data_IF_970805288297
#
_entry.id   IF_970805288297
#
_cell.length_a   1.000
_cell.length_b   1.000
_cell.length_c   1.000
_cell.angle_alpha   90.00
_cell.angle_beta   90.00
_cell.angle_gamma   90.00
#
_symmetry.space_group_name_H-M   'P 1'
#
loop_
_entity.id
_entity.type
_entity.pdbx_description
1 polymer ?
#
# COMPACT_ATOMS: atom_id res chain seq x y z
N UNK A 1 -33.02 47.85 13.63
CA UNK A 1 -33.53 46.28 13.07
C UNK A 1 -32.26 45.92 11.73
N UNK A 2 -31.83 44.80 12.48
CA UNK A 2 -31.03 43.83 11.26
C UNK A 2 -31.99 42.68 11.26
N UNK A 3 -32.55 42.14 10.47
CA UNK A 3 -32.19 40.51 10.09
C UNK A 3 -31.09 39.84 9.35
N UNK A 4 -30.34 39.59 10.10
CA UNK A 4 -29.64 38.36 9.47
C UNK A 4 -30.14 37.25 9.20
N UNK A 5 -30.08 36.96 7.94
CA UNK A 5 -30.94 35.91 7.34
C UNK A 5 -29.87 35.59 5.89
N UNK A 6 -28.68 35.48 6.12
CA UNK A 6 -27.58 34.62 5.21
C UNK A 6 -27.98 33.18 5.13
N UNK A 7 -29.12 32.25 5.15
CA UNK A 7 -28.95 30.90 5.21
C UNK A 7 -28.07 30.49 4.04
N UNK A 8 -27.03 29.75 5.32
CA UNK A 8 -26.17 28.71 4.55
C UNK A 8 -26.62 27.68 3.70
N UNK A 9 -26.16 27.87 2.82
CA UNK A 9 -26.51 26.36 1.80
C UNK A 9 -24.91 25.74 1.90
N UNK A 10 -24.75 25.40 2.61
CA UNK A 10 -23.38 24.80 2.62
C UNK A 10 -23.54 23.49 1.96
N UNK A 11 -22.99 23.24 0.49
CA UNK A 11 -22.91 21.92 -0.39
C UNK A 11 -22.23 20.74 0.55
N UNK A 12 -23.39 19.80 0.73
CA UNK A 12 -23.23 18.25 1.30
C UNK A 12 -22.77 17.67 0.11
N UNK A 13 -21.75 17.68 -0.41
CA UNK A 13 -21.24 16.62 -1.88
C UNK A 13 -19.75 16.13 -1.60
N UNK A 14 -18.99 16.56 -0.92
CA UNK A 14 -17.26 16.36 -0.62
C UNK A 14 -17.23 14.82 -0.15
N UNK A 15 -17.86 14.09 0.56
CA UNK A 15 -17.30 12.96 0.86
C UNK A 15 -17.51 11.50 -0.05
N UNK A 16 -17.66 11.68 -1.45
CA UNK A 16 -17.70 10.32 -2.23
C UNK A 16 -16.14 10.32 -3.27
N UNK A 17 -15.31 11.34 -2.54
CA UNK A 17 -13.76 11.45 -3.46
C UNK A 17 -12.84 10.58 -2.69
N UNK A 18 -13.17 9.82 -1.54
CA UNK A 18 -12.07 9.21 -0.69
C UNK A 18 -12.06 7.61 -0.89
N UNK A 19 -12.79 7.35 -2.23
CA UNK A 19 -13.25 5.62 -2.22
C UNK A 19 -12.95 5.63 -3.94
N UNK A 20 -12.36 6.04 -4.30
CA UNK A 20 -11.35 5.62 -5.51
C UNK A 20 -10.56 4.69 -5.78
N UNK A 21 -10.04 3.33 -6.28
CA UNK A 21 -8.87 2.82 -6.02
C UNK A 21 -8.35 3.71 -7.06
N UNK A 22 -7.00 3.18 -6.34
CA UNK A 22 -5.84 4.27 -7.09
C UNK A 22 -5.37 3.73 -8.58
N UNK A 23 -4.91 4.61 -9.28
CA UNK A 23 -4.90 4.42 -10.71
C UNK A 23 -3.52 2.96 -10.49
N UNK A 24 -3.65 2.35 -11.60
CA UNK A 24 -2.12 0.94 -11.67
C UNK A 24 -1.28 2.00 -12.12
N UNK A 25 -0.08 1.30 -12.03
CA UNK A 25 1.10 2.12 -12.46
C UNK A 25 1.41 1.70 -13.83
N UNK A 26 2.55 2.38 -14.73
CA UNK A 26 2.59 2.45 -16.21
C UNK A 26 3.30 1.09 -16.44
N UNK A 27 2.65 0.28 -17.40
CA UNK A 27 3.09 -0.90 -17.97
C UNK A 27 4.02 -0.42 -19.09
N UNK A 28 4.93 -1.57 -19.34
CA UNK A 28 5.22 -1.73 -20.64
C UNK A 28 5.85 -2.92 -21.41
N UNK A 29 5.65 -3.59 -22.44
CA UNK A 29 6.00 -5.00 -22.93
C UNK A 29 7.65 -5.29 -22.95
N UNK A 30 8.15 -6.28 -22.10
CA UNK A 30 9.17 -6.70 -22.28
C UNK A 30 9.05 -7.83 -22.44
N UNK A 31 10.99 -8.39 -23.15
CA UNK A 31 10.81 -9.58 -24.05
C UNK A 31 10.68 -10.77 -22.94
N UNK A 32 10.31 -10.82 -21.91
CA UNK A 32 9.71 -12.10 -20.95
C UNK A 32 8.23 -11.40 -20.57
N UNK A 33 7.67 -10.48 -21.15
CA UNK A 33 6.45 -10.07 -20.59
C UNK A 33 5.99 -8.82 -20.27
N UNK A 34 4.80 -8.56 -20.02
CA UNK A 34 4.82 -6.89 -19.10
C UNK A 34 5.71 -6.58 -18.19
N UNK A 35 5.96 -5.41 -17.73
CA UNK A 35 6.90 -4.68 -16.64
C UNK A 35 5.97 -3.74 -16.43
N UNK A 36 5.97 -3.70 -15.17
CA UNK A 36 5.70 -2.34 -14.15
C UNK A 36 6.63 -1.55 -13.80
N UNK A 37 6.15 -0.39 -13.50
CA UNK A 37 7.15 0.91 -13.50
C UNK A 37 7.30 0.68 -12.13
N UNK A 38 8.13 0.86 -10.94
CA UNK A 38 8.47 0.94 -9.70
C UNK A 38 8.12 2.33 -9.17
N UNK A 39 6.90 2.80 -8.81
CA UNK A 39 7.05 4.07 -8.78
C UNK A 39 6.80 4.27 -6.89
N UNK A 40 8.17 5.24 -6.23
CA UNK A 40 7.55 5.75 -4.84
C UNK A 40 6.80 6.79 -5.07
N UNK A 41 6.24 6.61 -3.34
CA UNK A 41 5.97 5.95 -2.92
C UNK A 41 4.86 4.25 -3.16
N UNK A 42 4.48 4.17 -3.99
CA UNK A 42 3.02 3.19 -4.40
C UNK A 42 3.55 3.01 -5.75
N UNK A 43 3.21 1.42 -5.81
CA UNK A 43 3.15 0.95 -7.21
C UNK A 43 2.01 -0.40 -7.21
N UNK A 44 0.97 -0.14 -8.24
CA UNK A 44 -0.33 -0.64 -8.13
C UNK A 44 -0.09 -1.37 -9.49
N UNK A 45 -0.67 -2.87 -9.45
CA UNK A 45 -0.86 -3.43 -10.49
C UNK A 45 -2.16 -4.70 -10.24
N UNK A 46 -3.44 -4.34 -11.49
CA UNK A 46 -4.73 -5.05 -11.33
C UNK A 46 -5.05 -4.47 -10.12
N UNK A 47 -5.35 -3.65 -9.78
CA UNK A 47 -5.80 -2.90 -7.92
C UNK A 47 -5.24 -4.25 -6.73
N UNK A 48 -4.11 -4.22 -7.06
CA UNK A 48 -2.99 -4.40 -5.81
C UNK A 48 -2.31 -3.75 -5.83
N UNK A 49 -1.65 -3.21 -4.79
CA UNK A 49 -0.72 -2.32 -4.71
C UNK A 49 0.42 -2.53 -3.47
N UNK A 50 1.79 -2.37 -3.46
CA UNK A 50 2.47 -2.29 -2.61
C UNK A 50 3.17 -0.93 -2.58
N UNK A 51 3.75 -0.61 -1.61
CA UNK A 51 4.83 0.51 -0.94
C UNK A 51 6.17 0.35 -1.73
N UNK A 52 6.18 0.92 -2.10
CA UNK A 52 7.90 0.96 -2.60
C UNK A 52 8.70 2.46 -2.00
N UNK A 53 9.96 1.66 -1.16
CA UNK A 53 10.87 2.80 -0.59
C UNK A 53 12.14 2.58 -1.48
N UNK A 54 12.71 3.58 -2.35
CA UNK A 54 13.46 3.49 -3.39
C UNK A 54 14.49 4.17 -2.69
N UNK A 55 14.56 4.17 -1.28
CA UNK A 55 15.95 5.23 -0.38
C UNK A 55 16.59 4.00 -0.04
N UNK A 56 15.47 2.12 0.83
CA UNK A 56 15.66 1.81 1.15
C UNK A 56 15.83 0.65 0.51
N UNK A 57 14.94 0.73 -0.60
CA UNK A 57 14.99 -1.04 -1.82
C UNK A 57 14.17 -1.62 -1.14
N UNK A 58 12.97 -0.97 -0.81
CA UNK A 58 11.86 -1.87 0.11
C UNK A 58 10.48 -2.05 -0.18
N UNK A 59 9.86 -3.03 -0.22
CA UNK A 59 8.71 -3.29 -0.66
C UNK A 59 7.61 -3.90 0.74
N UNK A 60 6.26 -2.89 0.74
CA UNK A 60 5.56 -3.66 1.52
C UNK A 60 3.92 -3.17 1.62
N UNK A 61 2.86 -4.00 1.99
CA UNK A 61 1.76 -4.25 1.64
C UNK A 61 1.08 -3.31 2.64
N UNK A 62 0.51 -2.31 2.44
CA UNK A 62 -0.26 -1.29 3.82
C UNK A 62 -0.46 -2.47 4.78
N UNK A 63 0.37 -2.06 6.22
CA UNK A 63 -0.12 -3.13 7.62
C UNK A 63 0.90 -4.01 7.70
N UNK A 64 1.70 -4.50 6.67
CA UNK A 64 2.38 -5.96 6.82
C UNK A 64 4.00 -4.91 7.18
N UNK A 65 5.14 -6.18 7.31
CA UNK A 65 6.27 -5.54 7.50
C UNK A 65 7.19 -5.13 6.34
N UNK A 66 7.73 -4.10 6.34
CA UNK A 66 8.93 -3.73 4.97
C UNK A 66 9.96 -5.05 4.62
N UNK A 67 9.63 -5.58 3.65
CA UNK A 67 11.16 -6.58 3.12
C UNK A 67 11.59 -5.90 1.82
N UNK A 68 12.80 -6.41 2.10
CA UNK A 68 14.08 -6.32 0.94
C UNK A 68 13.45 -6.45 -0.55
N UNK A 69 13.48 -5.68 -1.63
CA UNK A 69 13.30 -6.13 -2.05
C UNK A 69 15.00 -7.10 -3.14
N UNK A 70 14.45 -8.00 -3.29
CA UNK A 70 15.64 -8.85 -4.00
C UNK A 70 16.85 -8.24 -5.31
N UNK A 71 17.51 -8.47 -4.88
CA UNK A 71 18.87 -8.04 -6.13
C UNK A 71 18.21 -8.49 -7.69
N UNK A 72 19.04 -7.59 -8.71
CA UNK A 72 18.25 -8.25 -10.05
C UNK A 72 16.89 -8.13 -10.29
N UNK A 73 16.12 -7.87 -9.45
CA UNK A 73 14.34 -8.19 -9.42
C UNK A 73 13.64 -6.80 -10.52
N UNK A 74 14.31 -5.73 -10.07
CA UNK A 74 14.09 -4.58 -10.95
C UNK A 74 15.37 -4.57 -12.08
N UNK A 75 14.68 -3.60 -13.10
CA UNK A 75 15.88 -3.43 -14.19
C UNK A 75 16.97 -1.86 -13.65
N UNK A 76 17.59 -1.57 -14.78
CA UNK A 76 18.36 -0.14 -14.33
C UNK A 76 16.64 0.83 -14.73
N UNK A 77 15.81 0.78 -15.56
CA UNK A 77 14.94 1.79 -15.79
C UNK A 77 14.04 1.62 -14.40
N UNK A 78 14.23 0.52 -13.07
CA UNK A 78 13.14 0.77 -11.99
C UNK A 78 11.89 0.03 -12.68
N UNK A 79 11.76 -0.48 -14.00
CA UNK A 79 10.85 -1.62 -14.40
C UNK A 79 10.68 -3.04 -13.07
N UNK A 80 10.24 -3.61 -13.06
CA UNK A 80 9.96 -5.26 -12.47
C UNK A 80 9.10 -6.16 -13.13
N UNK A 81 9.45 -7.30 -13.69
CA UNK A 81 8.25 -8.26 -14.28
C UNK A 81 6.83 -8.24 -13.39
N UNK A 82 6.18 -8.54 -14.05
CA UNK A 82 4.39 -8.73 -13.50
C UNK A 82 4.64 -9.99 -12.86
N UNK A 83 5.51 -10.44 -13.01
CA UNK A 83 5.43 -12.11 -12.40
C UNK A 83 5.95 -11.66 -10.82
N UNK A 84 7.07 -11.31 -11.10
CA UNK A 84 8.20 -11.06 -9.77
C UNK A 84 7.19 -9.67 -8.63
N UNK A 85 6.32 -8.76 -9.76
CA UNK A 85 5.92 -7.71 -8.64
C UNK A 85 4.43 -8.92 -7.81
N UNK A 86 3.99 -9.85 -8.50
CA UNK A 86 2.84 -10.89 -7.80
C UNK A 86 3.94 -11.67 -6.53
N UNK A 87 5.24 -12.40 -7.03
CA UNK A 87 6.16 -13.00 -6.28
C UNK A 87 6.17 -11.82 -5.07
N UNK A 88 6.39 -10.76 -5.48
CA UNK A 88 6.33 -9.34 -3.78
C UNK A 88 5.16 -9.58 -3.10
N UNK A 89 4.39 -9.69 -4.13
CA UNK A 89 2.81 -9.26 -3.27
C UNK A 89 2.19 -11.05 -2.25
N UNK A 90 2.45 -11.58 -2.46
CA UNK A 90 2.99 -13.05 -2.27
C UNK A 90 3.92 -12.93 -0.89
N UNK A 91 4.93 -12.32 -1.16
CA UNK A 91 6.08 -12.59 0.20
C UNK A 91 5.54 -11.65 0.91
N UNK A 92 5.09 -10.26 0.50
CA UNK A 92 5.26 -9.25 1.76
C UNK A 92 3.22 -9.81 2.40
N UNK A 93 2.73 -10.72 1.90
CA UNK A 93 1.46 -11.30 2.48
C UNK A 93 1.69 -12.31 4.16
N UNK A 94 2.74 -12.81 3.24
CA UNK A 94 3.15 -14.00 4.96
C UNK A 94 3.84 -13.27 5.38
N UNK A 95 4.01 -12.11 5.65
CA UNK A 95 5.28 -10.87 6.60
C UNK A 95 4.23 -10.59 7.71
N UNK A 96 4.40 -10.59 8.96
CA UNK A 96 3.93 -10.21 10.13
C UNK A 96 3.20 -9.02 9.93
N UNK A 97 1.67 -8.69 10.56
CA UNK A 97 0.92 -7.37 9.97
C UNK A 97 1.76 -6.42 11.16
N UNK A 98 2.44 -5.31 11.23
CA UNK A 98 2.65 -4.22 11.44
C UNK A 98 1.70 -3.97 12.55
N UNK A 99 1.70 -3.60 14.12
CA UNK A 99 0.89 -3.09 14.53
C UNK A 99 1.01 -1.51 14.60
N UNK A 100 0.16 -0.78 13.95
CA UNK A 100 0.32 0.58 14.33
C UNK A 100 0.35 0.97 15.74
N UNK A 101 1.02 1.11 15.97
CA UNK A 101 1.08 1.90 17.86
C UNK A 101 0.42 2.90 18.15
N UNK A 102 -0.90 3.17 17.14
CA UNK A 102 -1.74 3.95 17.74
C UNK A 102 -3.18 3.17 18.27
N UNK A 103 -3.15 2.21 18.55
CA UNK A 103 -4.15 1.75 19.64
C UNK A 103 -3.71 2.07 20.91
N UNK A 104 -3.87 3.37 21.80
CA UNK A 104 -4.19 3.10 23.38
C UNK A 104 -5.24 2.29 23.34
N UNK A 105 -5.07 1.10 24.13
CA UNK A 105 -5.72 0.27 24.83
C UNK A 105 -6.52 -0.99 23.96
N UNK A 106 -5.59 -1.41 23.34
CA UNK A 106 -6.10 -3.19 23.70
C UNK A 106 -4.72 -3.93 23.98
N UNK A 107 -5.19 -3.94 25.39
CA UNK A 107 -4.72 -5.03 26.47
C UNK A 107 -4.26 -6.72 25.53
N UNK A 108 -3.19 -7.43 25.07
CA UNK A 108 -3.01 -8.44 24.62
C UNK A 108 -2.04 -9.57 25.98
N UNK A 109 -3.20 -9.39 26.90
CA UNK A 109 -2.41 -9.69 27.97
C UNK A 109 -2.95 -11.78 27.86
N UNK A 110 -1.96 -11.71 27.68
CA UNK A 110 -1.84 -13.32 27.76
C UNK A 110 -2.73 -14.78 27.29
N UNK A 111 -1.90 -15.37 26.39
CA UNK A 111 -2.69 -16.51 26.08
C UNK A 111 -0.90 -17.30 26.48
N UNK A 112 -0.55 -18.07 27.83
CA UNK A 112 -1.36 -19.34 28.39
C UNK A 112 -0.72 -20.47 27.96
N UNK A 113 0.72 -20.65 28.05
CA UNK A 113 1.54 -22.03 27.94
C UNK A 113 1.67 -22.08 29.58
N UNK A 114 0.44 -23.07 29.80
CA UNK A 114 0.38 -23.97 30.90
C UNK A 114 -0.15 -25.17 30.74
N UNK A 115 0.75 -25.91 30.44
CA UNK A 115 0.56 -27.20 30.44
C UNK A 115 1.31 -28.12 30.95
N UNK A 116 1.09 -28.64 32.04
CA UNK A 116 1.49 -30.04 33.19
C UNK A 116 2.88 -30.29 32.72
#
# INVERSE_FOLDING_TARGET
>A
MIPRTLFAALPVTLLLAACTPPPDSPTRMGAAGPLVQLSDPRTCLNRECLLYDARLGRVQQPGREMIRLPEGMADADGFISARDFQHLLDRTRAEPTVADGNDGAVEFVTRGRIAH
#
